data_IF_045896693823
#
_entry.id   IF_045896693823
#
_cell.length_a   1.000
_cell.length_b   1.000
_cell.length_c   1.000
_cell.angle_alpha   90.00
_cell.angle_beta   90.00
_cell.angle_gamma   90.00
#
_symmetry.space_group_name_H-M   'P 1'
#
loop_
_entity.id
_entity.type
_entity.pdbx_description
1 polymer ?
#
# COMPACT_ATOMS: atom_id res chain seq x y z
N UNK A 1 -23.36 2.52 7.35
CA UNK A 1 -21.71 1.68 7.13
C UNK A 1 -21.29 2.41 5.82
N UNK A 2 -19.94 3.53 5.71
CA UNK A 2 -19.73 4.08 4.25
C UNK A 2 -18.71 3.24 3.80
N UNK A 3 -18.66 3.80 2.55
CA UNK A 3 -17.54 2.83 1.50
C UNK A 3 -16.16 2.73 2.37
N UNK A 4 -15.81 4.21 2.95
CA UNK A 4 -14.78 4.00 3.74
C UNK A 4 -14.81 2.73 4.96
N UNK A 5 -15.83 2.32 5.49
CA UNK A 5 -16.03 1.06 6.91
C UNK A 5 -16.19 -0.16 6.12
N UNK A 6 -16.41 -0.15 4.53
CA UNK A 6 -16.80 -1.43 4.06
C UNK A 6 -14.90 -1.56 3.91
N UNK A 7 -14.03 -1.03 3.16
CA UNK A 7 -12.86 -1.10 3.16
C UNK A 7 -12.04 -1.30 4.53
N UNK A 8 -11.83 -0.49 5.22
CA UNK A 8 -11.83 -0.48 6.51
C UNK A 8 -11.95 -2.26 7.22
N UNK A 9 -13.15 -2.77 7.49
CA UNK A 9 -13.37 -3.86 7.59
C UNK A 9 -12.73 -4.89 6.93
N UNK A 10 -12.58 -5.02 5.06
CA UNK A 10 -12.28 -5.86 4.55
C UNK A 10 -11.19 -6.27 4.67
N UNK A 11 -9.94 -4.92 4.96
CA UNK A 11 -8.78 -4.61 5.35
C UNK A 11 -7.72 -5.42 6.26
N UNK A 12 -8.98 -5.35 7.67
CA UNK A 12 -8.51 -5.68 8.87
C UNK A 12 -8.63 -7.50 8.89
N UNK A 13 -10.01 -7.68 7.96
CA UNK A 13 -10.38 -9.57 7.71
C UNK A 13 -8.12 -9.70 6.70
N UNK A 14 -8.44 -9.04 5.55
CA UNK A 14 -7.15 -9.23 4.85
C UNK A 14 -5.85 -9.66 5.59
N UNK A 15 -5.81 -8.56 6.31
CA UNK A 15 -4.23 -8.72 6.89
C UNK A 15 -4.20 -9.89 8.29
N UNK A 16 -5.74 -9.66 8.92
CA UNK A 16 -5.66 -11.27 9.71
C UNK A 16 -5.09 -12.26 8.95
N UNK A 17 -5.91 -12.56 7.73
CA UNK A 17 -5.24 -14.27 7.02
C UNK A 17 -3.72 -14.09 6.58
N UNK A 18 -3.41 -12.99 6.06
CA UNK A 18 -2.28 -12.70 5.08
C UNK A 18 -0.93 -13.29 6.73
N UNK A 19 -1.23 -12.32 8.02
CA UNK A 19 -0.77 -13.04 9.32
C UNK A 19 -0.88 -14.27 9.48
N UNK A 20 -1.59 -15.44 9.25
CA UNK A 20 -1.65 -16.60 9.50
C UNK A 20 -0.25 -17.35 8.28
N UNK A 21 -0.49 -16.85 7.24
CA UNK A 21 0.38 -17.43 6.07
C UNK A 21 1.43 -17.22 6.42
N UNK A 22 2.15 -15.93 6.67
CA UNK A 22 3.24 -15.33 6.82
C UNK A 22 3.67 -14.64 8.03
N UNK A 23 3.72 -15.36 9.62
CA UNK A 23 3.89 -14.27 10.23
C UNK A 23 5.09 -13.38 10.28
N UNK A 24 4.99 -12.36 11.37
CA UNK A 24 5.56 -11.03 11.41
C UNK A 24 6.94 -11.69 11.60
N UNK A 25 7.55 -12.24 12.72
CA UNK A 25 8.72 -13.16 12.56
C UNK A 25 9.34 -13.63 10.98
N UNK A 26 8.56 -13.71 10.39
CA UNK A 26 8.89 -14.49 9.30
C UNK A 26 9.19 -13.56 8.57
N UNK A 27 8.51 -12.48 8.54
CA UNK A 27 8.66 -11.21 7.06
C UNK A 27 9.58 -10.73 7.74
N UNK A 28 9.65 -10.20 8.87
CA UNK A 28 11.60 -9.36 9.41
C UNK A 28 12.53 -10.68 9.20
N UNK A 29 12.51 -11.58 8.67
CA UNK A 29 13.96 -12.88 7.98
C UNK A 29 13.97 -12.24 6.57
N UNK A 30 13.39 -11.44 5.79
CA UNK A 30 13.07 -11.49 4.79
C UNK A 30 14.16 -10.75 3.72
N UNK A 31 14.68 -11.82 2.58
CA UNK A 31 16.01 -10.86 1.90
C UNK A 31 15.76 -9.35 2.09
N UNK A 32 14.87 -8.60 2.04
CA UNK A 32 14.91 -7.19 1.72
C UNK A 32 14.41 -6.75 2.89
N UNK A 33 14.16 -7.19 4.53
CA UNK A 33 13.89 -6.42 5.42
C UNK A 33 14.51 -5.33 5.93
N UNK A 34 15.71 -5.61 6.03
CA UNK A 34 17.31 -4.42 6.30
C UNK A 34 17.55 -3.72 4.91
N UNK A 35 16.65 -3.23 3.66
CA UNK A 35 17.25 -3.19 2.95
C UNK A 35 16.95 -1.19 3.29
N UNK A 36 18.05 -0.32 3.05
CA UNK A 36 18.02 1.20 3.17
C UNK A 36 16.80 1.89 1.86
N UNK A 37 15.57 2.35 3.23
CA UNK A 37 14.45 2.67 1.98
C UNK A 37 14.63 4.23 1.45
N UNK A 38 14.47 4.42 0.52
CA UNK A 38 14.24 6.09 -0.19
C UNK A 38 12.90 6.86 0.68
N UNK A 39 13.89 8.25 1.01
CA UNK A 39 12.92 9.44 1.32
C UNK A 39 11.76 9.68 0.97
N UNK A 40 10.02 9.22 0.44
CA UNK A 40 9.32 10.06 0.00
C UNK A 40 9.28 11.45 -0.42
N UNK A 41 9.64 12.11 1.07
CA UNK A 41 9.42 13.44 1.43
C UNK A 41 10.55 14.20 0.94
N UNK A 42 11.85 13.39 1.25
CA UNK A 42 12.97 14.15 0.54
C UNK A 42 13.36 14.47 -0.83
N UNK A 43 12.73 13.35 -1.35
CA UNK A 43 12.89 13.25 -3.05
C UNK A 43 11.43 14.36 -3.57
N UNK A 44 10.05 14.25 -2.58
CA UNK A 44 9.19 15.37 -3.06
C UNK A 44 10.08 17.08 -3.19
N UNK A 45 10.88 16.97 -1.80
CA UNK A 45 11.03 18.46 -1.48
C UNK A 45 12.42 18.56 -2.41
N UNK A 46 13.15 18.26 -2.75
CA UNK A 46 13.96 18.74 -3.94
C UNK A 46 13.12 18.07 -5.64
N UNK A 47 12.24 17.97 -5.75
CA UNK A 47 11.61 17.46 -7.19
C UNK A 47 11.20 18.69 -7.57
N UNK A 48 11.33 19.50 -9.04
CA UNK A 48 10.71 20.69 -9.37
C UNK A 48 9.63 20.72 -9.43
N UNK A 49 9.08 19.37 -10.10
CA UNK A 49 7.51 19.71 -10.03
C UNK A 49 6.46 18.89 -8.80
N UNK A 50 7.47 17.54 -8.43
CA UNK A 50 6.45 17.73 -6.52
C UNK A 50 5.39 16.77 -6.87
N UNK A 51 5.35 15.57 -8.76
CA UNK A 51 4.09 14.86 -8.91
C UNK A 51 4.25 13.61 -8.25
N UNK A 52 3.34 12.34 -8.03
CA UNK A 52 3.34 11.27 -7.38
C UNK A 52 2.52 11.02 -8.56
N UNK A 53 3.32 10.13 -9.75
CA UNK A 53 2.46 9.64 -10.33
C UNK A 53 1.55 7.76 -9.68
N UNK A 54 0.52 7.90 -9.55
CA UNK A 54 -0.15 6.98 -9.14
C UNK A 54 -0.41 5.64 -10.17
N UNK A 55 -0.06 4.57 -10.04
CA UNK A 55 -0.60 3.63 -10.95
C UNK A 55 -1.76 2.68 -10.52
N UNK A 56 -2.83 2.94 -11.04
CA UNK A 56 -4.36 2.30 -10.24
C UNK A 56 -5.02 1.93 -11.10
N UNK A 57 -5.80 0.36 -11.08
CA UNK A 57 -6.27 -0.50 -11.95
C UNK A 57 -7.85 0.05 -11.81
N UNK A 58 -8.25 0.38 -10.92
CA UNK A 58 -10.23 0.37 -10.04
C UNK A 58 -9.94 1.33 -9.32
N UNK A 59 -11.38 2.16 -9.16
CA UNK A 59 -11.43 2.97 -7.65
C UNK A 59 -12.84 2.62 -7.49
N UNK A 60 -13.97 2.93 -6.29
CA UNK A 60 -14.60 2.79 -5.98
C UNK A 60 -15.89 3.62 -6.66
N UNK A 61 -14.96 4.51 -7.07
CA UNK A 61 -16.26 5.85 -7.89
C UNK A 61 -16.05 5.06 -9.16
N UNK A 62 -14.72 4.47 -9.92
CA UNK A 62 -14.55 4.26 -10.97
C UNK A 62 -14.13 2.80 -11.61
N UNK A 63 -15.50 2.04 -11.60
CA UNK A 63 -14.93 0.44 -11.68
C UNK A 63 -13.70 0.44 -12.63
N UNK A 64 -13.19 0.46 -13.58
CA UNK A 64 -11.81 0.70 -14.44
C UNK A 64 -11.50 1.57 -14.94
N UNK A 65 -10.21 1.83 -14.52
CA UNK A 65 -9.31 3.25 -14.77
C UNK A 65 -9.13 2.96 -16.10
N UNK A 66 -8.45 2.34 -16.62
CA UNK A 66 -8.24 2.06 -18.02
C UNK A 66 -8.83 1.36 -18.97
N UNK A 67 -9.65 1.62 -19.74
CA UNK A 67 -10.26 0.81 -20.52
C UNK A 67 -9.63 0.73 -22.15
#
# INVERSE_FOLDING_TARGET
>A
MTILDHIVSDKRLEVNLRKKLIPVSQLERSVLFDRDTFSLSHVLQKSSTGIIAEHKRRSPSKSVINN
#
